data_IF_291209251491
#
_entry.id   IF_291209251491
#
_cell.length_a   1.000
_cell.length_b   1.000
_cell.length_c   1.000
_cell.angle_alpha   90.00
_cell.angle_beta   90.00
_cell.angle_gamma   90.00
#
_symmetry.space_group_name_H-M   'P 1'
#
loop_
_entity.id
_entity.type
_entity.pdbx_description
1 polymer ?
#
# COMPACT_ATOMS: atom_id res chain seq x y z
N UNK A 1 -22.64 22.65 -17.09
CA UNK A 1 -22.24 22.43 -16.75
C UNK A 1 -21.81 22.32 -15.86
N UNK A 2 -21.54 22.26 -15.97
CA UNK A 2 -21.19 21.81 -14.95
C UNK A 2 -20.40 21.81 -14.59
N UNK A 3 -20.00 21.57 -14.23
CA UNK A 3 -19.59 20.77 -13.48
C UNK A 3 -19.01 20.88 -12.94
N UNK A 4 -18.34 20.81 -12.62
CA UNK A 4 -18.29 20.86 -12.30
C UNK A 4 -17.38 20.60 -11.80
N UNK A 5 -17.45 20.47 -11.34
CA UNK A 5 -16.42 20.05 -11.23
C UNK A 5 -15.88 19.42 -10.28
N UNK A 6 -15.95 19.22 -9.83
CA UNK A 6 -15.45 18.99 -9.07
C UNK A 6 -14.83 19.29 -8.29
N UNK A 7 -14.27 19.20 -8.98
CA UNK A 7 -13.01 19.20 -8.74
C UNK A 7 -12.99 18.77 -7.56
N UNK A 8 -13.74 18.72 -6.74
CA UNK A 8 -13.36 18.29 -6.20
C UNK A 8 -12.80 17.56 -5.56
N UNK A 9 -12.60 17.23 -5.72
CA UNK A 9 -12.58 17.16 -5.12
C UNK A 9 -11.69 16.48 -3.97
N UNK A 10 -10.86 16.66 -3.56
CA UNK A 10 -10.45 16.28 -2.41
C UNK A 10 -11.22 15.40 -1.58
N UNK A 11 -12.99 15.79 -1.67
CA UNK A 11 -13.74 14.92 -0.64
C UNK A 11 -14.10 14.02 -2.07
N UNK A 12 -13.65 13.98 -2.70
CA UNK A 12 -13.75 12.42 -3.22
C UNK A 12 -13.00 11.16 -3.66
N UNK A 13 -12.12 11.50 -2.47
CA UNK A 13 -11.09 10.42 -2.00
C UNK A 13 -12.00 9.28 -1.43
N UNK A 14 -11.91 7.99 -1.89
CA UNK A 14 -12.64 6.88 -1.24
C UNK A 14 -11.73 6.75 0.04
N UNK A 15 -12.81 5.47 1.00
CA UNK A 15 -12.00 5.46 2.57
C UNK A 15 -10.87 4.57 1.70
N UNK A 16 -10.68 3.91 0.94
CA UNK A 16 -9.44 3.15 0.67
C UNK A 16 -8.39 3.84 0.05
N UNK A 17 -8.57 5.07 -0.64
CA UNK A 17 -7.73 6.42 -0.81
C UNK A 17 -7.18 6.85 0.37
N UNK A 18 -7.97 6.90 0.85
CA UNK A 18 -7.68 8.06 2.72
C UNK A 18 -6.75 6.55 3.28
N UNK A 19 -6.85 5.66 3.41
CA UNK A 19 -5.87 4.52 3.96
C UNK A 19 -4.84 4.27 3.53
N UNK A 20 -4.53 4.07 2.02
CA UNK A 20 -3.29 4.16 1.35
C UNK A 20 -2.82 5.35 1.88
N UNK A 21 -2.78 6.64 1.87
CA UNK A 21 -2.33 7.75 2.21
C UNK A 21 -1.86 8.06 3.23
N UNK A 22 -2.71 7.68 4.07
CA UNK A 22 -2.40 7.53 5.54
C UNK A 22 -1.31 6.38 5.97
N UNK A 23 -1.30 5.21 4.93
CA UNK A 23 0.11 4.20 5.29
C UNK A 23 1.06 4.60 4.97
N UNK A 24 0.73 5.43 3.59
CA UNK A 24 2.44 6.10 3.08
C UNK A 24 2.62 7.23 3.55
N UNK A 25 2.44 7.96 4.66
CA UNK A 25 2.51 9.03 5.21
C UNK A 25 2.93 8.43 6.43
N UNK A 26 2.57 7.53 7.33
CA UNK A 26 3.51 6.66 8.16
C UNK A 26 4.65 6.18 8.13
N UNK A 27 4.69 5.35 6.90
CA UNK A 27 5.93 4.89 6.05
C UNK A 27 7.24 5.44 6.22
N UNK A 28 6.80 6.87 5.83
CA UNK A 28 7.68 8.01 5.36
C UNK A 28 7.90 8.52 6.51
N UNK A 29 7.41 8.69 7.96
CA UNK A 29 7.55 8.89 9.01
C UNK A 29 9.24 8.18 9.82
N UNK A 30 8.77 6.65 9.09
CA UNK A 30 9.71 5.87 9.96
C UNK A 30 11.10 5.98 8.54
N UNK A 31 11.14 6.72 7.73
CA UNK A 31 12.31 7.01 6.82
C UNK A 31 12.13 5.70 5.47
N UNK A 32 13.30 5.67 4.94
CA UNK A 32 13.81 4.76 3.76
C UNK A 32 14.80 3.88 4.18
N UNK A 33 14.98 2.67 3.30
CA UNK A 33 15.11 1.29 4.09
C UNK A 33 14.45 0.33 4.86
N UNK A 34 13.20 0.62 4.89
CA UNK A 34 12.55 -0.36 5.64
C UNK A 34 11.73 -1.48 5.33
N UNK A 35 11.79 -2.12 5.84
CA UNK A 35 11.11 -3.68 5.55
C UNK A 35 9.66 -3.79 5.06
N UNK A 36 8.98 -4.22 4.79
CA UNK A 36 8.00 -4.60 3.81
C UNK A 36 7.15 -4.58 5.49
N UNK A 37 6.01 -4.31 4.96
CA UNK A 37 4.97 -4.16 6.63
C UNK A 37 4.06 -4.35 5.72
N UNK A 38 3.02 -4.91 6.49
CA UNK A 38 1.59 -5.87 6.13
C UNK A 38 0.31 -5.12 7.31
N UNK A 39 -0.81 -4.73 6.46
CA UNK A 39 -1.60 -3.89 7.44
C UNK A 39 -2.93 -4.98 7.15
N UNK A 40 -3.85 -4.42 8.46
CA UNK A 40 -5.66 -4.96 8.73
C UNK A 40 -5.60 -3.52 8.06
N UNK A 41 -6.84 -3.77 7.26
CA UNK A 41 -7.57 -2.70 7.02
C UNK A 41 -9.10 -2.80 8.16
N UNK A 42 -9.32 -2.14 8.66
CA UNK A 42 -10.90 -2.05 9.73
C UNK A 42 -11.64 -1.61 9.95
N UNK A 43 -13.07 -2.02 9.85
CA UNK A 43 -13.84 -0.61 9.95
C UNK A 43 -13.87 0.04 11.15
N UNK A 44 -13.33 1.30 10.98
CA UNK A 44 -13.38 1.87 12.19
C UNK A 44 -15.04 2.07 13.63
N UNK A 45 -15.52 2.51 12.33
CA UNK A 45 -16.84 1.95 13.65
C UNK A 45 -16.97 0.51 14.53
N UNK A 46 -17.11 -0.02 13.34
CA UNK A 46 -17.15 -1.19 14.19
C UNK A 46 -15.90 -1.85 14.95
N UNK A 47 -14.32 -1.21 14.81
CA UNK A 47 -13.40 -1.25 15.76
C UNK A 47 -13.86 -0.72 17.59
N UNK A 48 -14.35 0.17 17.12
CA UNK A 48 -14.76 1.13 17.97
C UNK A 48 -15.85 0.21 19.17
N UNK A 49 -16.83 -0.19 18.19
CA UNK A 49 -17.90 -1.21 18.92
C UNK A 49 -17.03 -2.34 19.76
N UNK A 50 -16.36 -3.01 19.09
CA UNK A 50 -15.77 -4.36 19.29
C UNK A 50 -14.74 -4.71 19.91
N UNK A 51 -14.02 -3.75 19.74
CA UNK A 51 -12.55 -3.60 20.63
C UNK A 51 -12.05 -2.07 21.26
N UNK A 52 -13.21 -1.59 22.19
CA UNK A 52 -12.80 -0.30 22.50
C UNK A 52 -11.78 0.17 23.13
N UNK A 53 -11.16 -0.67 23.90
CA UNK A 53 -9.64 -0.57 24.30
C UNK A 53 -8.35 -0.40 23.22
N UNK A 54 -8.90 -1.27 22.11
CA UNK A 54 -7.47 -1.01 21.27
C UNK A 54 -8.25 0.33 20.62
N UNK A 55 -9.36 0.70 20.22
CA UNK A 55 -9.92 2.13 19.87
C UNK A 55 -9.28 3.40 20.69
N UNK A 56 -9.23 2.84 21.66
CA UNK A 56 -8.11 3.98 22.32
C UNK A 56 -6.99 4.11 22.33
N UNK A 57 -6.08 3.13 22.46
CA UNK A 57 -4.87 2.88 22.34
C UNK A 57 -4.75 4.19 20.77
N UNK A 58 -5.26 3.51 19.96
CA UNK A 58 -5.09 3.84 18.64
C UNK A 58 -6.04 5.28 18.08
N UNK A 59 -6.00 6.31 19.63
CA UNK A 59 -6.46 7.33 19.25
C UNK A 59 -8.20 7.56 18.51
N UNK A 60 -8.86 6.26 18.65
CA UNK A 60 -10.54 6.56 17.86
C UNK A 60 -11.71 6.87 19.15
N UNK A 61 -11.42 6.42 20.07
CA UNK A 61 -12.28 7.09 20.98
C UNK A 61 -13.50 8.60 20.74
N UNK A 62 -12.97 8.93 20.31
CA UNK A 62 -13.69 10.22 20.28
C UNK A 62 -14.17 10.94 19.44
N UNK A 63 -14.40 9.97 17.94
CA UNK A 63 -15.44 9.62 17.22
C UNK A 63 -15.39 10.44 15.89
N UNK A 64 -14.68 11.91 16.23
CA UNK A 64 -14.68 12.61 15.19
C UNK A 64 -13.64 13.22 14.24
N UNK A 65 -13.66 13.29 13.05
CA UNK A 65 -12.64 13.43 11.77
C UNK A 65 -12.11 12.04 11.93
N UNK A 66 -12.38 10.95 12.25
CA UNK A 66 -11.77 9.60 11.58
C UNK A 66 -12.05 9.20 10.75
N UNK A 67 -11.02 8.24 9.94
CA UNK A 67 -11.55 7.93 8.64
C UNK A 67 -12.12 6.23 8.96
N UNK A 68 -12.91 6.02 7.73
CA UNK A 68 -13.44 5.19 7.59
C UNK A 68 -12.65 3.86 8.16
N UNK A 69 -11.93 3.46 7.96
CA UNK A 69 -10.77 2.32 7.15
C UNK A 69 -9.87 2.53 8.70
N UNK A 70 -9.54 1.70 9.64
CA UNK A 70 -8.16 1.97 10.48
C UNK A 70 -7.38 1.31 10.07
N UNK A 71 -5.80 1.67 9.53
CA UNK A 71 -5.19 0.61 8.81
C UNK A 71 -4.35 -0.35 10.77
N UNK A 72 -3.97 -1.24 10.66
CA UNK A 72 -3.32 -1.59 11.89
C UNK A 72 -2.45 -2.96 11.19
N UNK A 73 -0.83 -2.23 12.05
CA UNK A 73 0.43 -2.92 11.47
C UNK A 73 0.11 -4.34 12.22
N UNK A 74 0.51 -5.49 11.29
CA UNK A 74 0.81 -6.63 11.40
C UNK A 74 2.20 -7.01 11.94
N UNK A 75 2.81 -8.28 12.00
CA UNK A 75 3.89 -8.09 12.73
C UNK A 75 4.92 -7.92 11.42
N UNK A 76 6.08 -8.21 11.51
CA UNK A 76 7.19 -7.68 10.31
C UNK A 76 6.97 -9.06 9.93
N UNK A 77 7.22 -8.75 8.50
CA UNK A 77 7.59 -9.65 7.38
C UNK A 77 8.55 -10.31 7.69
N UNK A 78 9.23 -11.87 7.70
CA UNK A 78 10.19 -12.07 8.14
C UNK A 78 11.62 -11.75 6.61
N UNK A 79 12.60 -11.00 7.34
CA UNK A 79 13.38 -11.41 5.76
C UNK A 79 14.02 -12.45 5.15
N UNK A 80 13.85 -12.50 3.78
CA UNK A 80 14.27 -13.15 3.30
C UNK A 80 13.13 -14.43 2.72
N UNK A 81 11.96 -14.15 3.09
CA UNK A 81 10.77 -15.00 3.04
C UNK A 81 10.15 -14.28 1.57
N UNK A 82 10.06 -15.29 0.45
CA UNK A 82 9.42 -14.90 -0.50
C UNK A 82 7.85 -14.10 -0.21
N UNK A 83 7.90 -12.80 -0.60
CA UNK A 83 6.54 -12.22 -0.68
C UNK A 83 5.01 -13.11 -0.86
N UNK A 84 5.36 -13.72 -1.78
CA UNK A 84 3.81 -14.52 -1.87
C UNK A 84 3.71 -15.39 -1.53
N UNK A 85 4.91 -16.11 -0.71
CA UNK A 85 4.79 -17.33 0.23
C UNK A 85 4.26 -16.73 1.50
N UNK A 86 5.11 -15.84 1.76
CA UNK A 86 4.68 -15.38 3.21
C UNK A 86 2.75 -14.88 2.91
N UNK A 87 2.26 -14.39 2.03
CA UNK A 87 0.71 -14.20 1.60
C UNK A 87 -0.02 -14.90 1.86
N UNK A 88 0.84 -15.72 1.21
CA UNK A 88 -0.01 -17.79 1.14
C UNK A 88 -0.30 -17.95 2.46
N UNK A 89 0.48 -17.79 3.85
CA UNK A 89 -0.15 -18.01 5.39
C UNK A 89 -1.01 -17.34 5.61
N UNK A 90 -1.29 -16.53 5.31
CA UNK A 90 -2.50 -15.29 5.70
C UNK A 90 -3.92 -15.51 5.91
N UNK A 91 -4.54 -15.57 6.93
CA UNK A 91 -6.11 -16.17 6.90
C UNK A 91 -6.49 -14.64 7.78
N UNK A 92 -7.24 -13.92 7.24
CA UNK A 92 -7.78 -13.24 7.78
C UNK A 92 -9.19 -13.39 8.77
N UNK A 93 -9.57 -12.49 9.71
CA UNK A 93 -10.48 -12.97 10.18
C UNK A 93 -11.56 -11.92 9.66
N UNK A 94 -12.89 -12.19 9.86
CA UNK A 94 -14.23 -11.55 9.41
C UNK A 94 -14.29 -10.40 9.59
N UNK A 95 -13.69 -9.70 10.49
CA UNK A 95 -13.75 -8.03 11.33
C UNK A 95 -13.01 -7.60 9.58
N UNK A 96 -11.91 -8.21 9.12
CA UNK A 96 -10.98 -7.50 8.33
C UNK A 96 -11.85 -7.18 6.84
N UNK A 97 -12.25 -5.78 6.52
CA UNK A 97 -12.23 -5.53 5.82
C UNK A 97 -12.02 -5.63 4.44
N UNK A 98 -10.27 -5.45 4.73
CA UNK A 98 -9.43 -5.28 3.71
C UNK A 98 -8.04 -5.29 4.27
N UNK A 99 -7.28 -5.49 3.35
CA UNK A 99 -5.11 -5.32 3.93
C UNK A 99 -4.46 -4.65 2.95
N UNK A 100 -3.53 -3.94 3.31
CA UNK A 100 -2.94 -3.03 2.72
C UNK A 100 -1.16 -3.52 2.90
N UNK A 101 -0.19 -3.36 1.92
CA UNK A 101 1.04 -3.36 2.31
C UNK A 101 2.42 -2.13 1.65
N UNK A 102 2.95 -2.20 2.42
CA UNK A 102 4.15 -1.22 1.74
C UNK A 102 5.14 -2.13 1.77
N UNK A 103 5.76 -1.41 0.70
CA UNK A 103 7.46 -2.19 -0.01
C UNK A 103 7.78 -1.14 -0.34
N UNK A 104 9.49 -1.22 -0.56
CA UNK A 104 10.50 -0.62 -1.22
C UNK A 104 11.00 -1.12 -2.27
N UNK A 105 11.07 -0.81 -3.16
CA UNK A 105 11.40 -1.29 -4.69
C UNK A 105 12.36 -0.36 -5.83
N UNK A 106 13.06 -1.66 -6.71
CA UNK A 106 13.84 -0.59 -7.57
C UNK A 106 12.57 -0.71 -8.83
N UNK A 107 12.92 0.78 -9.56
CA UNK A 107 12.28 0.83 -10.78
C UNK A 107 12.58 1.24 -11.72
N UNK A 108 12.51 1.70 -12.76
CA UNK A 108 13.32 2.23 -14.09
C UNK A 108 12.30 2.94 -14.58
N UNK A 109 12.57 3.78 -15.07
CA UNK A 109 11.93 5.07 -15.80
C UNK A 109 11.36 4.31 -17.33
N UNK A 110 10.78 4.58 -17.68
CA UNK A 110 10.20 4.25 -19.48
C UNK A 110 10.89 4.36 -20.16
N UNK A 111 11.86 5.11 -19.77
CA UNK A 111 12.83 5.15 -21.30
C UNK A 111 14.15 4.14 -21.10
N UNK A 112 14.00 3.86 -19.63
CA UNK A 112 15.48 2.93 -19.46
C UNK A 112 14.55 1.53 -19.47
N UNK A 113 13.62 1.30 -19.41
CA UNK A 113 12.80 0.17 -19.41
C UNK A 113 13.40 -0.53 -21.17
N UNK A 114 13.26 0.35 -22.05
CA UNK A 114 13.17 0.22 -23.23
C UNK A 114 15.16 -0.68 -23.54
N UNK A 115 16.14 -0.52 -22.67
CA UNK A 115 16.87 -1.38 -23.38
C UNK A 115 17.67 -2.14 -21.84
N UNK A 116 16.31 -3.01 -21.21
CA UNK A 116 16.35 -4.24 -20.61
C UNK A 116 16.76 -4.97 -21.68
N UNK A 117 17.83 -5.91 -21.39
CA UNK A 117 18.04 -7.23 -22.05
C UNK A 117 17.12 -8.08 -22.39
N UNK A 118 16.74 -8.67 -23.05
CA UNK A 118 15.87 -10.03 -23.30
C UNK A 118 16.76 -11.14 -22.71
N UNK A 119 15.71 -12.25 -22.44
CA UNK A 119 16.22 -13.45 -21.90
C UNK A 119 16.44 -13.79 -20.57
N UNK A 120 16.54 -12.54 -19.73
CA UNK A 120 17.36 -12.63 -18.05
C UNK A 120 15.82 -12.78 -17.36
N UNK A 121 16.45 -13.89 -16.18
CA UNK A 121 15.83 -14.29 -15.48
C UNK A 121 15.01 -13.57 -14.75
N UNK A 122 14.68 -13.62 -13.50
CA UNK A 122 14.31 -13.07 -12.03
C UNK A 122 15.32 -12.32 -11.62
N UNK A 123 16.45 -13.37 -11.35
CA UNK A 123 17.42 -12.59 -10.89
C UNK A 123 18.61 -11.83 -11.27
N UNK A 124 18.24 -11.95 -12.29
CA UNK A 124 19.44 -11.63 -13.83
C UNK A 124 18.46 -9.73 -14.05
N UNK A 125 17.44 -10.54 -13.87
CA UNK A 125 16.44 -8.98 -14.51
C UNK A 125 17.07 -7.94 -13.17
N UNK A 126 16.99 -8.35 -11.69
CA UNK A 126 17.01 -7.44 -10.43
C UNK A 126 18.20 -7.04 -10.16
N UNK A 127 19.46 -8.05 -10.57
CA UNK A 127 20.63 -7.37 -10.87
C UNK A 127 20.83 -6.11 -11.54
N UNK A 128 20.55 -6.25 -12.99
CA UNK A 128 20.55 -5.40 -13.72
C UNK A 128 20.11 -4.30 -13.79
N UNK A 129 18.63 -4.00 -13.15
CA UNK A 129 18.14 -2.80 -12.69
C UNK A 129 18.85 -2.38 -11.10
N UNK A 130 19.17 -3.11 -10.54
CA UNK A 130 20.13 -2.66 -9.16
C UNK A 130 21.59 -2.08 -9.81
N UNK A 131 21.81 -2.38 -11.10
CA UNK A 131 23.40 -2.00 -11.46
C UNK A 131 23.35 -0.58 -12.30
N UNK A 132 21.73 -0.45 -12.47
CA UNK A 132 21.63 1.10 -13.68
C UNK A 132 21.53 1.77 -12.87
N UNK A 133 22.29 3.31 -13.83
CA UNK A 133 22.61 4.60 -13.04
C UNK A 133 21.27 5.18 -13.15
N UNK A 134 20.19 4.49 -13.80
CA UNK A 134 18.68 5.43 -13.96
C UNK A 134 17.83 4.89 -12.55
N UNK A 135 18.29 3.80 -12.17
CA UNK A 135 17.13 3.07 -11.32
C UNK A 135 16.81 3.84 -10.12
N UNK A 136 15.78 3.92 -10.07
CA UNK A 136 14.83 4.69 -8.87
C UNK A 136 14.18 4.18 -8.01
N UNK A 137 14.43 4.27 -6.24
CA UNK A 137 13.72 3.72 -5.34
C UNK A 137 12.51 3.85 -5.00
N UNK A 138 11.56 3.46 -5.13
CA UNK A 138 10.20 3.53 -4.77
C UNK A 138 9.67 2.94 -3.57
N UNK A 139 8.74 3.33 -3.09
CA UNK A 139 8.29 2.99 -2.37
C UNK A 139 6.45 2.66 -2.39
N UNK A 140 6.08 1.76 -2.37
CA UNK A 140 4.82 1.52 -2.71
C UNK A 140 3.71 0.75 -1.72
N UNK A 141 2.54 1.69 -1.83
CA UNK A 141 1.63 0.94 -0.90
C UNK A 141 0.36 0.54 -1.93
N UNK A 142 0.17 -0.65 -1.50
CA UNK A 142 -0.94 -0.81 -2.04
C UNK A 142 -2.05 -1.56 -1.09
N UNK A 143 -3.29 -1.68 -1.59
CA UNK A 143 -4.31 -1.77 -0.46
C UNK A 143 -5.78 -2.33 -1.22
N UNK A 144 -6.23 -3.63 -0.85
CA UNK A 144 -7.34 -3.90 -1.40
C UNK A 144 -8.46 -4.41 -0.19
N UNK A 145 -9.46 -4.28 -0.86
CA UNK A 145 -10.87 -4.47 -0.11
C UNK A 145 -11.15 -5.74 -0.53
N UNK A 146 -12.35 -6.59 0.39
CA UNK A 146 -13.01 -7.76 0.16
C UNK A 146 -13.56 -8.10 -1.15
N UNK A 147 -13.87 -6.49 -1.44
CA UNK A 147 -15.31 -6.72 -2.36
C UNK A 147 -14.36 -6.17 -3.70
N UNK A 148 -13.18 -6.18 -3.55
CA UNK A 148 -11.98 -6.32 -4.90
C UNK A 148 -11.88 -4.74 -4.76
N UNK A 149 -12.33 -3.84 -4.54
CA UNK A 149 -11.55 -2.21 -4.68
C UNK A 149 -9.95 -2.03 -4.26
N UNK A 150 -9.33 -1.28 -5.02
CA UNK A 150 -7.90 -1.42 -5.38
C UNK A 150 -7.19 -0.07 -4.98
N UNK A 151 -6.42 0.13 -4.52
CA UNK A 151 -5.89 1.39 -4.49
C UNK A 151 -4.31 1.58 -4.49
N UNK A 152 -3.46 2.04 -4.76
CA UNK A 152 -2.05 1.73 -4.59
C UNK A 152 -1.55 3.82 -4.88
N UNK A 153 -0.09 3.50 -4.15
CA UNK A 153 0.75 5.04 -4.08
C UNK A 153 2.03 4.81 -4.59
N UNK A 154 2.34 5.42 -5.30
CA UNK A 154 3.93 5.62 -5.37
C UNK A 154 4.52 6.53 -4.73
N UNK A 155 5.29 6.51 -4.27
CA UNK A 155 6.54 7.83 -3.12
C UNK A 155 8.10 7.29 -3.81
N UNK A 156 8.34 8.06 -4.81
CA UNK A 156 10.07 8.33 -4.84
C UNK A 156 10.92 8.81 -4.15
N UNK A 157 12.14 8.15 -3.84
CA UNK A 157 12.79 8.83 -3.21
C UNK A 157 13.52 9.57 -3.41
N UNK A 158 13.72 10.05 -4.25
CA UNK A 158 14.24 11.51 -4.72
C UNK A 158 13.71 12.60 -4.99
N UNK A 159 11.93 11.91 -4.76
CA UNK A 159 11.20 12.78 -5.14
C UNK A 159 9.43 12.71 -3.35
N UNK A 160 10.51 12.52 -2.43
CA UNK A 160 9.85 12.23 -0.71
C UNK A 160 9.62 13.52 -0.30
N UNK A 161 8.12 13.52 -1.30
CA UNK A 161 7.08 15.38 -0.83
C UNK A 161 5.79 14.16 -0.75
N UNK A 162 4.89 14.75 0.23
CA UNK A 162 3.43 14.21 0.03
C UNK A 162 2.64 14.86 -1.26
N UNK A 163 2.98 16.03 -1.80
CA UNK A 163 2.85 16.20 -3.09
C UNK A 163 3.22 15.76 -4.20
N UNK A 164 4.37 14.80 -4.07
CA UNK A 164 4.70 14.57 -5.11
C UNK A 164 4.29 12.61 -5.62
N UNK A 165 3.15 12.76 -4.41
CA UNK A 165 3.02 10.81 -4.31
C UNK A 165 1.69 10.51 -5.69
N UNK A 166 2.26 9.52 -6.23
CA UNK A 166 1.35 9.03 -7.13
C UNK A 166 0.26 8.14 -7.09
N UNK A 167 -1.14 7.84 -7.37
CA UNK A 167 -2.06 7.55 -6.85
C UNK A 167 -2.78 6.87 -7.59
N UNK A 168 -3.32 5.66 -7.45
CA UNK A 168 -4.29 5.03 -9.08
C UNK A 168 -4.18 3.42 -8.53
N UNK A 169 -5.46 2.77 -8.73
CA UNK A 169 -6.48 1.66 -8.64
C UNK A 169 -5.18 0.65 -9.37
N UNK A 170 -4.43 1.03 -10.41
CA UNK A 170 -3.71 -0.04 -11.09
C UNK A 170 -2.72 0.40 -11.30
N UNK A 171 -1.81 0.69 -10.27
CA UNK A 171 -0.09 0.95 -10.45
C UNK A 171 0.66 -0.16 -9.79
N UNK A 172 0.21 -0.83 -9.41
CA UNK A 172 0.82 -2.30 -9.11
C UNK A 172 0.02 -3.78 -9.03
N UNK A 173 -0.27 -4.00 -9.75
CA UNK A 173 -1.23 -4.96 -10.10
C UNK A 173 -1.22 -6.26 -9.97
N UNK A 174 0.46 -6.71 -9.71
CA UNK A 174 0.62 -8.03 -8.91
C UNK A 174 0.99 -8.17 -7.98
N UNK A 175 1.02 -6.77 -7.20
CA UNK A 175 1.02 -7.13 -5.70
C UNK A 175 -0.50 -6.97 -5.00
N UNK A 176 -0.84 -5.96 -5.92
CA UNK A 176 -2.44 -5.96 -5.71
C UNK A 176 -3.18 -7.75 -5.16
N UNK A 177 -3.33 -8.11 -6.22
CA UNK A 177 -3.77 -9.82 -6.94
C UNK A 177 -3.42 -10.37 -5.91
N UNK A 178 -1.96 -10.14 -5.30
CA UNK A 178 -1.32 -11.26 -4.65
C UNK A 178 -1.88 -10.77 -3.04
N UNK A 179 -2.35 -9.09 -2.65
CA UNK A 179 -3.23 -9.22 -1.22
C UNK A 179 -4.41 -9.84 -1.45
N UNK A 180 -5.37 -9.52 -2.96
CA UNK A 180 -6.88 -9.97 -3.04
C UNK A 180 -6.67 -11.58 -2.58
N UNK A 181 -5.71 -12.10 -3.15
CA UNK A 181 -5.97 -13.59 -2.82
C UNK A 181 -5.98 -14.12 -1.57
N UNK A 182 -5.54 -13.48 -0.69
CA UNK A 182 -5.43 -13.78 1.43
C UNK A 182 -6.94 -13.91 1.42
N UNK A 183 -7.88 -13.06 0.76
CA UNK A 183 -9.47 -13.41 0.99
C UNK A 183 -10.42 -14.30 0.93
N UNK A 184 -8.97 -15.14 -0.23
CA UNK A 184 -9.90 -16.43 -1.07
C UNK A 184 -9.05 -17.92 -0.09
N UNK A 185 -9.97 -17.98 0.54
CA UNK A 185 -9.19 -19.36 1.38
C UNK A 185 -10.27 -20.24 1.11
#
# INVERSE_FOLDING_TARGET
MSNVSPSGTPMAASPLTRAVLEIDEYASGLGWDQPARLFALVDTTRLRSDEPELAAQLGLDDGESVAPLTPVEQDEIPSGTPLDEFLGTIAWPGAVAGCAMTVERLMLPPSAEASVPDGLDESGLAEWVAAHPERQEVRMTVAVLRDGARESALRLREKDSPNEVLTGSGLVPGLAEALAATFEA
#
